data_IF_061516862847
#
_entry.id   IF_061516862847
#
_cell.length_a   1.000
_cell.length_b   1.000
_cell.length_c   1.000
_cell.angle_alpha   90.00
_cell.angle_beta   90.00
_cell.angle_gamma   90.00
#
_symmetry.space_group_name_H-M   'P 1'
#
loop_
_entity.id
_entity.type
_entity.pdbx_description
1 polymer ?
#
# COMPACT_ATOMS: atom_id res chain seq x y z
N UNK A 1 -14.07 -20.07 -15.45
CA UNK A 1 -13.67 -18.77 -14.96
C UNK A 1 -12.14 -18.80 -15.48
N UNK A 2 -11.52 -17.89 -16.07
CA UNK A 2 -10.27 -17.97 -16.10
C UNK A 2 -9.96 -17.35 -14.97
N UNK A 3 -8.58 -17.94 -14.04
CA UNK A 3 -7.91 -17.12 -12.63
C UNK A 3 -7.32 -16.08 -12.92
N UNK A 4 -7.77 -14.91 -12.57
CA UNK A 4 -6.76 -13.48 -12.23
C UNK A 4 -5.70 -13.53 -12.11
N UNK A 5 -4.94 -13.13 -13.09
CA UNK A 5 -3.61 -12.82 -13.10
C UNK A 5 -2.82 -12.06 -12.10
N UNK A 6 -3.51 -11.16 -11.66
CA UNK A 6 -2.94 -10.37 -10.49
C UNK A 6 -3.36 -11.46 -9.10
N UNK A 7 -4.32 -12.40 -9.01
CA UNK A 7 -4.64 -12.83 -7.84
C UNK A 7 -3.41 -14.18 -8.13
N UNK A 8 -2.57 -14.50 -8.87
CA UNK A 8 -1.37 -15.37 -8.44
C UNK A 8 -0.16 -14.11 -8.30
N UNK A 9 -0.13 -12.82 -9.14
CA UNK A 9 0.72 -11.96 -8.00
C UNK A 9 0.59 -11.40 -6.83
N UNK A 10 -0.19 -11.19 -6.34
CA UNK A 10 -0.50 -10.80 -4.63
C UNK A 10 -0.16 -12.40 -3.88
N UNK A 11 -0.45 -13.53 -4.38
CA UNK A 11 0.23 -14.96 -3.90
C UNK A 11 1.43 -14.99 -4.19
N UNK A 12 2.00 -14.48 -5.20
CA UNK A 12 3.87 -15.09 -5.28
C UNK A 12 4.38 -13.90 -4.00
N UNK A 13 5.37 -14.76 -3.63
CA UNK A 13 6.21 -14.22 -2.37
C UNK A 13 7.00 -13.16 -2.91
N UNK A 14 7.63 -13.54 -4.42
CA UNK A 14 8.56 -12.49 -5.21
C UNK A 14 7.82 -11.23 -5.73
N UNK A 15 6.55 -10.62 -5.64
CA UNK A 15 6.06 -9.68 -6.25
C UNK A 15 6.21 -8.33 -5.28
N UNK A 16 6.68 -7.95 -6.25
CA UNK A 16 7.14 -6.63 -5.13
C UNK A 16 5.87 -5.33 -4.66
N UNK A 17 5.09 -5.93 -3.67
CA UNK A 17 4.60 -4.56 -2.66
C UNK A 17 5.32 -3.94 -2.31
N UNK A 18 5.99 -3.72 -2.15
CA UNK A 18 7.05 -2.05 -1.67
C UNK A 18 6.88 -0.98 -2.37
N UNK A 19 6.79 0.08 -1.72
CA UNK A 19 6.65 1.70 -1.92
C UNK A 19 7.93 2.07 -2.62
N UNK A 20 7.61 3.11 -3.02
CA UNK A 20 6.77 3.36 -4.44
C UNK A 20 6.62 2.25 -5.41
N UNK A 21 5.37 1.55 -5.30
CA UNK A 21 5.22 0.25 -6.57
C UNK A 21 5.15 0.81 -7.81
N UNK A 22 5.13 2.46 -8.48
CA UNK A 22 5.22 2.71 -9.13
C UNK A 22 6.62 2.11 -10.02
N UNK A 23 7.68 2.15 -9.42
CA UNK A 23 8.91 2.37 -9.96
C UNK A 23 9.18 0.87 -9.96
N UNK A 24 8.85 -0.13 -9.16
CA UNK A 24 8.83 -1.24 -8.63
C UNK A 24 8.46 -2.21 -9.87
N UNK A 25 6.96 -1.97 -10.36
CA UNK A 25 6.42 -2.50 -11.22
C UNK A 25 6.27 -2.25 -12.43
N UNK A 26 6.18 -3.09 -13.48
CA UNK A 26 6.58 -2.45 -15.04
C UNK A 26 5.08 -1.81 -15.59
N UNK A 27 3.88 -2.64 -15.04
CA UNK A 27 2.54 -2.30 -15.48
C UNK A 27 1.74 -1.46 -14.17
N UNK A 28 2.90 -0.38 -14.08
CA UNK A 28 2.01 0.62 -13.20
C UNK A 28 1.68 2.03 -13.40
N UNK A 29 0.61 2.36 -12.76
CA UNK A 29 0.58 4.08 -12.98
C UNK A 29 0.68 4.73 -11.87
N UNK A 30 0.69 6.16 -11.82
CA UNK A 30 0.91 6.80 -10.38
C UNK A 30 0.14 7.95 -10.51
N UNK A 31 -0.46 8.21 -9.92
CA UNK A 31 -1.61 9.26 -9.81
C UNK A 31 -1.44 10.68 -8.47
N UNK A 32 -1.48 11.56 -8.93
CA UNK A 32 -1.60 12.59 -8.09
C UNK A 32 -2.82 13.13 -7.45
N UNK A 33 -2.79 13.27 -5.73
CA UNK A 33 -4.45 13.30 -5.21
C UNK A 33 -4.31 14.69 -4.58
N UNK A 34 -3.68 15.43 -3.99
CA UNK A 34 -3.56 16.31 -3.22
C UNK A 34 -3.36 17.55 -4.41
N UNK A 35 -4.09 17.84 -4.41
CA UNK A 35 -4.05 19.79 -5.42
C UNK A 35 -4.79 20.50 -5.04
N UNK A 36 -4.50 22.06 -5.62
CA UNK A 36 -4.83 23.37 -4.83
C UNK A 36 -4.43 23.42 -3.38
N UNK A 37 -5.18 24.66 -3.05
CA UNK A 37 -4.46 25.21 -1.67
C UNK A 37 -5.01 24.24 -0.35
N UNK A 38 -3.82 24.79 0.43
CA UNK A 38 -3.74 23.70 2.03
C UNK A 38 -5.36 23.93 2.04
N UNK A 39 -6.46 24.50 2.46
CA UNK A 39 -7.83 24.09 3.20
C UNK A 39 -8.40 23.21 2.05
N UNK A 40 -8.35 23.09 1.03
CA UNK A 40 -8.77 22.12 0.21
C UNK A 40 -8.09 20.77 -0.41
N UNK A 41 -6.39 21.11 0.43
CA UNK A 41 -5.99 19.63 -0.36
C UNK A 41 -6.62 18.50 -0.10
N UNK A 42 -6.48 18.27 1.64
CA UNK A 42 -7.21 16.98 1.83
C UNK A 42 -8.23 16.46 1.14
N UNK A 43 -9.48 17.84 1.12
CA UNK A 43 -10.86 17.03 0.39
C UNK A 43 -10.67 16.78 -1.25
N UNK A 44 -9.71 17.81 -2.03
CA UNK A 44 -9.04 17.36 -2.87
C UNK A 44 -8.66 15.91 -3.07
N UNK A 45 -8.07 15.82 -2.20
CA UNK A 45 -7.52 13.94 -2.46
C UNK A 45 -8.53 13.46 -2.04
N UNK A 46 -9.02 13.03 -0.91
CA UNK A 46 -10.02 12.07 -0.89
C UNK A 46 -10.95 12.16 -2.21
N UNK A 47 -11.53 13.07 -2.47
CA UNK A 47 -12.28 13.26 -3.93
C UNK A 47 -12.04 12.38 -4.51
N UNK A 48 -10.72 12.70 -5.37
CA UNK A 48 -9.70 12.00 -6.60
C UNK A 48 -9.40 10.48 -6.29
N UNK A 49 -9.16 10.32 -4.82
CA UNK A 49 -8.68 8.60 -4.69
C UNK A 49 -9.82 7.90 -5.03
N UNK A 50 -11.52 8.34 -4.39
CA UNK A 50 -13.00 7.53 -3.94
C UNK A 50 -13.02 7.82 -5.99
N UNK A 51 -12.83 8.94 -6.90
CA UNK A 51 -13.00 8.99 -7.72
C UNK A 51 -12.44 7.41 -8.78
N UNK A 52 -10.63 7.76 -8.83
CA UNK A 52 -9.89 6.62 -8.66
C UNK A 52 -10.55 5.25 -8.85
N UNK A 53 -10.57 5.14 -7.42
CA UNK A 53 -11.40 3.60 -6.85
C UNK A 53 -13.02 3.56 -7.50
N UNK A 54 -13.15 4.33 -7.88
CA UNK A 54 -14.82 4.21 -8.72
C UNK A 54 -14.70 3.75 -10.25
N UNK A 55 -13.38 4.31 -10.62
CA UNK A 55 -13.10 3.86 -11.98
C UNK A 55 -12.77 2.08 -11.94
N UNK A 56 -12.14 1.62 -11.16
CA UNK A 56 -11.04 0.62 -10.71
C UNK A 56 -11.69 -0.45 -10.60
N UNK A 57 -12.81 0.13 -9.81
CA UNK A 57 -13.76 -1.18 -8.76
C UNK A 57 -15.38 -0.76 -8.71
N UNK A 58 -15.61 -0.63 -9.86
CA UNK A 58 -17.16 -0.26 -10.05
C UNK A 58 -18.13 -1.49 -9.57
N UNK A 59 -17.98 -2.43 -8.65
CA UNK A 59 -18.16 -3.41 -7.59
C UNK A 59 -17.70 -3.62 -6.43
N UNK A 60 -16.63 -2.74 -5.93
CA UNK A 60 -16.19 -2.97 -4.74
C UNK A 60 -15.25 -3.76 -5.30
N UNK A 61 -13.99 -3.93 -4.21
CA UNK A 61 -12.76 -4.44 -4.23
C UNK A 61 -12.98 -5.69 -4.46
N UNK A 62 -12.22 -6.84 -5.03
CA UNK A 62 -12.28 -8.31 -4.75
C UNK A 62 -11.53 -8.96 -3.36
N UNK A 63 -10.53 -8.51 -3.07
CA UNK A 63 -9.67 -8.14 -1.59
C UNK A 63 -8.75 -7.35 -1.53
N UNK A 64 -8.67 -6.74 -0.04
CA UNK A 64 -7.44 -6.19 0.36
C UNK A 64 -6.49 -6.49 0.74
N UNK A 65 -5.18 -6.32 0.58
CA UNK A 65 -4.24 -6.43 0.97
C UNK A 65 -3.65 -5.42 2.00
N UNK A 66 -2.75 -6.10 2.92
CA UNK A 66 -1.79 -4.85 4.24
C UNK A 66 -1.06 -5.13 4.10
N UNK A 67 0.41 -4.93 4.55
CA UNK A 67 1.64 -5.65 4.76
C UNK A 67 1.69 -4.83 6.26
N UNK A 68 2.03 -5.51 7.32
CA UNK A 68 2.64 -4.94 8.44
C UNK A 68 4.23 -5.47 8.66
N UNK A 69 4.29 -4.86 10.06
CA UNK A 69 6.10 -4.74 10.38
C UNK A 69 5.93 -5.73 11.73
N UNK A 70 6.47 -6.35 11.80
CA UNK A 70 7.01 -7.14 13.39
C UNK A 70 8.62 -6.66 13.69
N UNK A 71 8.49 -6.33 14.82
CA UNK A 71 10.24 -5.71 15.00
C UNK A 71 10.99 -6.90 15.93
N UNK A 72 11.71 -7.31 15.78
CA UNK A 72 12.90 -8.03 16.87
C UNK A 72 13.21 -7.06 17.78
N UNK A 73 12.39 -7.06 18.95
CA UNK A 73 12.63 -6.17 20.59
C UNK A 73 13.61 -6.90 20.85
N UNK A 74 14.06 -8.39 20.66
CA UNK A 74 14.97 -9.05 21.17
C UNK A 74 16.44 -8.66 20.78
N UNK A 75 16.61 -8.49 19.70
CA UNK A 75 17.94 -7.93 18.90
C UNK A 75 18.46 -6.60 18.88
N UNK A 76 17.84 -5.25 19.95
CA UNK A 76 18.47 -4.48 19.69
C UNK A 76 19.87 -4.51 20.37
N UNK A 77 21.16 -4.53 18.99
CA UNK A 77 22.27 -4.95 18.97
C UNK A 77 23.03 -3.33 20.20
N UNK A 78 23.84 -4.01 20.68
CA UNK A 78 24.86 -2.85 21.59
C UNK A 78 25.45 -1.71 20.30
N UNK A 79 25.33 -1.93 19.13
CA UNK A 79 25.47 -0.85 18.08
C UNK A 79 24.35 -0.02 17.69
N UNK A 80 23.16 -0.83 17.71
CA UNK A 80 22.12 0.67 17.64
C UNK A 80 22.12 1.18 18.73
N UNK A 81 22.25 1.07 20.34
CA UNK A 81 22.01 1.80 21.32
C UNK A 81 22.76 2.86 21.10
N UNK A 82 24.44 2.50 20.81
CA UNK A 82 25.28 3.88 20.78
C UNK A 82 25.05 4.93 19.48
N UNK A 83 24.57 4.10 18.65
CA UNK A 83 23.74 5.04 17.86
C UNK A 83 23.03 5.67 17.80
N UNK A 84 21.79 5.05 18.41
CA UNK A 84 20.79 6.28 19.26
C UNK A 84 21.05 7.10 20.02
N UNK A 85 22.44 6.76 21.22
CA UNK A 85 22.99 8.04 21.81
C UNK A 85 23.22 8.93 21.43
N UNK A 86 24.46 8.55 19.93
CA UNK A 86 24.83 9.67 19.29
C UNK A 86 23.84 10.41 18.97
N UNK A 87 22.97 10.37 18.35
CA UNK A 87 21.62 10.86 17.81
C UNK A 87 20.81 11.91 18.61
N UNK A 88 21.00 11.44 19.95
CA UNK A 88 20.52 12.31 21.20
C UNK A 88 18.88 11.29 21.11
N UNK A 89 18.49 10.27 20.63
CA UNK A 89 17.73 9.58 20.73
C UNK A 89 17.22 8.60 21.87
N UNK A 90 16.03 9.09 22.74
CA UNK A 90 15.42 7.48 23.58
C UNK A 90 15.20 6.88 22.71
N UNK A 91 16.02 5.53 23.34
CA UNK A 91 15.62 4.12 23.65
C UNK A 91 14.36 3.42 23.66
N UNK A 92 14.27 3.96 25.06
CA UNK A 92 13.09 3.55 25.12
C UNK A 92 11.59 4.06 24.86
N UNK A 93 11.45 5.38 24.48
CA UNK A 93 10.62 6.17 23.76
C UNK A 93 10.42 5.81 21.95
N UNK A 94 11.56 4.97 21.36
CA UNK A 94 11.72 4.69 19.83
C UNK A 94 11.19 3.69 19.95
N UNK A 95 11.19 2.16 21.05
CA UNK A 95 10.87 0.93 21.55
C UNK A 95 9.26 0.84 21.52
N UNK A 96 8.75 1.80 22.47
CA UNK A 96 7.55 2.37 22.80
C UNK A 96 6.89 2.22 21.59
N UNK A 97 7.32 3.89 20.45
CA UNK A 97 6.55 4.14 19.49
C UNK A 97 6.25 2.65 18.84
N UNK A 98 7.34 1.87 18.49
CA UNK A 98 7.21 0.51 17.61
C UNK A 98 6.26 -0.65 18.16
N UNK A 99 5.83 -0.43 19.52
CA UNK A 99 5.30 -1.47 20.26
C UNK A 99 4.13 -0.98 20.07
N UNK A 100 3.44 0.78 20.24
CA UNK A 100 2.26 1.03 20.09
C UNK A 100 1.92 0.80 18.40
N UNK A 101 3.05 1.26 17.19
CA UNK A 101 2.65 0.91 15.88
C UNK A 101 2.20 -0.67 15.61
N UNK A 102 3.07 -1.57 16.26
CA UNK A 102 2.30 -3.12 16.27
C UNK A 102 1.47 -2.94 16.90
N UNK A 103 0.81 -2.38 17.64
CA UNK A 103 -0.53 -3.31 18.30
C UNK A 103 -1.35 -2.15 17.84
N UNK A 104 -1.14 -0.98 16.86
CA UNK A 104 -2.02 -0.82 15.99
C UNK A 104 -2.93 -1.58 14.82
N UNK A 105 -1.24 -1.67 14.26
CA UNK A 105 -1.59 -2.69 13.16
C UNK A 105 -2.57 -4.22 13.17
N UNK A 106 -2.06 -4.45 14.82
CA UNK A 106 -2.78 -6.08 14.76
C UNK A 106 -4.03 -6.00 15.10
N UNK A 107 -4.32 -4.93 15.56
CA UNK A 107 -5.56 -3.92 16.40
C UNK A 107 -6.36 -4.31 14.64
N UNK A 108 -6.18 -3.30 13.59
CA UNK A 108 -6.78 -2.85 12.59
C UNK A 108 -6.87 -4.47 11.58
N UNK A 109 -6.04 -5.10 11.71
CA UNK A 109 -5.71 -6.55 11.55
C UNK A 109 -6.92 -6.99 12.06
N UNK A 110 -7.26 -7.01 13.06
CA UNK A 110 -8.45 -7.98 14.17
C UNK A 110 -9.78 -7.47 13.78
N UNK A 111 -9.97 -6.15 13.49
CA UNK A 111 -11.10 -5.82 13.53
C UNK A 111 -12.02 -5.57 11.60
N UNK A 112 -10.54 -5.90 10.14
CA UNK A 112 -10.80 -6.19 9.67
C UNK A 112 -10.91 -7.86 9.45
N UNK A 113 -10.08 -9.03 9.82
CA UNK A 113 -10.03 -10.06 10.58
C UNK A 113 -11.97 -10.16 10.34
N UNK A 114 -12.55 -9.59 11.09
CA UNK A 114 -13.67 -10.33 12.06
C UNK A 114 -15.45 -9.84 10.76
N UNK A 115 -14.68 -9.02 9.68
CA UNK A 115 -15.21 -8.38 8.53
C UNK A 115 -14.78 -9.68 6.97
N UNK A 116 -14.09 -10.58 7.17
CA UNK A 116 -13.44 -11.50 6.35
C UNK A 116 -13.25 -13.19 6.80
N UNK A 117 -14.09 -13.74 6.06
CA UNK A 117 -13.89 -15.32 6.05
C UNK A 117 -12.41 -15.99 5.75
N UNK A 118 -12.10 -15.05 5.10
CA UNK A 118 -10.60 -15.85 4.06
C UNK A 118 -9.62 -14.77 4.02
N UNK A 119 -8.68 -14.95 5.10
CA UNK A 119 -7.18 -14.64 4.70
C UNK A 119 -5.99 -15.43 4.38
N UNK A 120 -4.19 -14.99 3.70
CA UNK A 120 -4.02 -15.87 4.04
C UNK A 120 -2.72 -14.74 4.79
N UNK A 121 -1.85 -15.14 5.37
CA UNK A 121 -0.37 -14.45 5.85
C UNK A 121 0.71 -14.84 5.19
N UNK A 122 1.51 -14.25 4.89
CA UNK A 122 2.74 -14.30 4.14
C UNK A 122 3.68 -13.72 4.71
N UNK A 123 4.50 -14.61 5.30
CA UNK A 123 6.32 -13.88 5.51
C UNK A 123 7.09 -13.41 4.36
N UNK A 124 6.94 -12.14 4.14
CA UNK A 124 7.91 -11.51 3.74
C UNK A 124 9.73 -11.31 3.82
N UNK A 125 9.87 -12.11 3.46
CA UNK A 125 11.68 -12.13 3.85
C UNK A 125 12.05 -10.57 4.18
N UNK A 126 12.93 -10.62 5.21
CA UNK A 126 13.47 -9.43 5.91
C UNK A 126 14.12 -8.55 4.99
N UNK A 127 13.70 -7.47 5.11
CA UNK A 127 14.05 -6.29 4.37
C UNK A 127 15.64 -5.79 4.69
N UNK A 128 16.94 -5.82 3.92
CA UNK A 128 17.63 -5.37 4.32
C UNK A 128 18.27 -4.37 3.22
N UNK A 129 16.90 -3.34 2.48
CA UNK A 129 17.40 -2.67 1.15
C UNK A 129 17.05 -1.03 1.89
N UNK A 130 17.17 -0.63 3.27
CA UNK A 130 17.10 0.69 3.31
C UNK A 130 18.63 0.62 4.44
N UNK A 131 19.32 1.66 3.77
CA UNK A 131 20.54 2.18 4.56
C UNK A 131 20.36 2.27 5.88
N UNK A 132 19.63 1.90 6.66
CA UNK A 132 18.70 1.74 7.81
C UNK A 132 19.55 0.27 8.49
N UNK A 133 21.09 0.42 8.56
CA UNK A 133 21.87 -0.71 9.51
C UNK A 133 21.25 -0.23 10.75
N UNK A 134 20.20 0.33 11.23
CA UNK A 134 19.78 1.14 12.96
C UNK A 134 18.77 0.68 13.04
N UNK A 135 18.00 0.17 12.73
CA UNK A 135 16.69 -0.62 13.37
C UNK A 135 16.26 -2.18 13.18
N UNK A 136 17.13 -3.13 13.91
CA UNK A 136 17.13 -4.10 14.58
C UNK A 136 16.24 -4.88 13.09
N UNK A 137 16.29 -6.36 13.32
CA UNK A 137 15.40 -7.24 12.54
C UNK A 137 14.14 -7.12 12.45
N UNK A 138 13.81 -6.46 11.00
CA UNK A 138 12.43 -6.17 11.00
C UNK A 138 11.35 -7.54 9.82
N UNK A 139 10.55 -7.73 10.15
CA UNK A 139 9.88 -9.00 9.44
C UNK A 139 8.60 -8.25 8.70
N UNK A 140 8.57 -8.20 7.22
CA UNK A 140 7.05 -7.57 6.85
C UNK A 140 6.22 -8.84 6.41
N UNK A 141 5.00 -8.69 7.02
CA UNK A 141 4.17 -10.02 6.46
C UNK A 141 2.50 -9.28 5.74
N UNK A 142 2.64 -9.98 4.97
CA UNK A 142 1.31 -10.05 4.18
C UNK A 142 0.00 -10.20 4.10
N UNK A 143 -0.60 -9.50 4.59
CA UNK A 143 -2.08 -10.32 4.75
C UNK A 143 -3.10 -9.89 3.92
N UNK A 144 -3.54 -11.02 2.75
CA UNK A 144 -4.75 -10.89 1.58
C UNK A 144 -5.92 -11.58 2.85
N UNK A 145 -6.89 -10.30 2.82
CA UNK A 145 -8.13 -10.78 2.93
C UNK A 145 -9.00 -10.69 2.03
N UNK A 146 -9.62 -11.93 1.36
CA UNK A 146 -10.84 -11.66 0.55
C UNK A 146 -12.03 -11.54 0.76
N UNK A 147 -12.22 -10.52 -0.06
CA UNK A 147 -13.86 -10.14 0.30
C UNK A 147 -14.85 -11.44 0.20
N UNK A 148 -16.04 -11.07 1.52
CA UNK A 148 -17.13 -12.46 1.68
C UNK A 148 -18.57 -11.28 0.83
N UNK A 149 -19.62 -11.84 1.06
CA UNK A 149 -20.75 -11.25 0.81
C UNK A 149 -20.76 -10.06 1.84
N UNK A 150 -20.16 -9.65 2.14
CA UNK A 150 -20.08 -8.23 2.78
C UNK A 150 -19.90 -6.29 2.08
N UNK A 151 -20.85 -5.43 2.05
CA UNK A 151 -20.16 -4.31 1.75
C UNK A 151 -19.37 -3.72 2.92
N UNK A 152 -17.93 -3.65 2.13
CA UNK A 152 -16.94 -2.46 2.67
C UNK A 152 -17.06 -1.15 2.92
N UNK A 153 -16.68 -0.91 4.18
CA UNK A 153 -16.43 1.58 3.89
C UNK A 153 -15.55 1.43 3.47
N UNK A 154 -15.30 1.25 2.07
CA UNK A 154 -13.95 1.78 1.28
C UNK A 154 -13.55 3.34 1.93
N UNK A 155 -14.50 4.14 1.71
CA UNK A 155 -14.31 5.30 1.76
C UNK A 155 -14.13 5.60 3.66
N UNK A 156 -14.35 5.03 4.24
CA UNK A 156 -13.68 5.08 5.39
C UNK A 156 -11.98 4.41 5.55
N UNK A 157 -11.70 3.38 4.69
CA UNK A 157 -10.32 2.82 4.42
C UNK A 157 -9.64 3.71 3.20
N UNK A 158 -10.12 4.71 2.72
CA UNK A 158 -9.29 5.56 1.47
C UNK A 158 -9.17 6.87 2.47
N UNK A 159 -10.19 7.28 3.53
CA UNK A 159 -9.54 8.30 4.47
C UNK A 159 -9.04 8.33 5.56
N UNK A 160 -8.25 6.95 5.69
CA UNK A 160 -7.43 6.41 6.75
C UNK A 160 -6.22 6.40 6.26
N UNK A 161 -5.86 6.30 4.79
CA UNK A 161 -4.62 6.21 4.27
C UNK A 161 -4.58 7.62 4.03
N UNK A 162 -5.43 8.55 3.35
CA UNK A 162 -5.29 10.06 3.32
C UNK A 162 -4.82 10.63 4.27
N UNK A 163 -5.07 10.73 5.93
CA UNK A 163 -5.10 11.24 6.59
C UNK A 163 -3.89 10.65 7.66
N UNK A 164 -2.94 9.40 6.76
CA UNK A 164 -1.53 9.10 7.38
C UNK A 164 -1.74 8.36 8.44
N UNK A 165 -2.89 7.72 8.61
CA UNK A 165 -3.18 6.76 9.81
C UNK A 165 -3.52 5.33 8.87
N UNK A 166 -3.36 5.62 7.69
CA UNK A 166 -3.25 4.14 7.22
C UNK A 166 -2.52 3.45 7.46
N UNK A 167 -2.20 1.73 7.32
CA UNK A 167 -1.62 0.76 7.53
C UNK A 167 -0.67 0.08 5.79
N UNK A 168 -0.91 0.79 4.91
CA UNK A 168 -0.17 0.67 3.13
C UNK A 168 -1.63 -0.55 2.70
N UNK A 169 -2.58 -0.04 2.99
CA UNK A 169 -3.80 -1.10 2.34
C UNK A 169 -3.87 -0.96 0.96
N UNK A 170 -3.78 -2.10 0.05
CA UNK A 170 -3.82 -2.24 -1.58
C UNK A 170 -5.84 -2.48 -1.83
N UNK A 171 -6.17 -2.04 -2.53
CA UNK A 171 -7.33 -2.36 -3.23
C UNK A 171 -7.28 -3.30 -4.18
N UNK A 172 -7.90 -4.49 -4.10
CA UNK A 172 -7.58 -5.68 -5.52
C UNK A 172 -8.75 -5.69 -6.32
N UNK A 173 -8.91 -5.83 -7.50
CA UNK A 173 -9.60 -6.39 -8.54
C UNK A 173 -9.20 -7.38 -9.64
N UNK A 174 -9.76 -8.85 -9.11
CA UNK A 174 -9.57 -9.54 -10.13
C UNK A 174 -10.14 -9.57 -11.46
N UNK A 175 -11.38 -8.80 -11.62
CA UNK A 175 -11.79 -8.78 -12.70
C UNK A 175 -11.09 -7.36 -13.67
N UNK A 176 -10.36 -6.68 -13.25
CA UNK A 176 -9.55 -5.33 -14.07
C UNK A 176 -8.19 -6.11 -13.70
N UNK A 177 -7.67 -7.29 -12.83
CA UNK A 177 -6.34 -7.33 -13.13
C UNK A 177 -5.43 -6.03 -11.86
N UNK A 178 -6.13 -5.70 -11.17
CA UNK A 178 -5.14 -4.50 -10.68
C UNK A 178 -5.24 -4.29 -8.82
N UNK A 179 -4.48 -3.34 -8.44
CA UNK A 179 -4.34 -3.21 -7.79
C UNK A 179 -3.75 -1.86 -6.90
N UNK A 180 -4.97 -1.11 -6.39
CA UNK A 180 -4.31 0.53 -5.95
C UNK A 180 -4.08 0.22 -4.66
N UNK A 181 -2.78 0.90 -4.37
CA UNK A 181 -2.10 1.61 -3.23
C UNK A 181 -2.54 3.03 -3.17
N UNK A 182 -3.43 3.54 -2.24
CA UNK A 182 -3.37 5.15 -1.67
C UNK A 182 -2.14 5.46 -0.62
N UNK A 183 -0.98 5.48 -0.75
CA UNK A 183 0.28 5.98 0.09
C UNK A 183 0.21 7.15 1.16
N UNK A 184 -0.74 8.19 0.79
CA UNK A 184 -0.87 9.54 1.63
C UNK A 184 -1.51 10.36 0.70
N UNK A 185 -1.97 11.50 1.15
CA UNK A 185 -2.33 13.09 0.97
C UNK A 185 -2.43 13.03 -0.79
N UNK A 186 -0.71 12.59 -1.08
CA UNK A 186 -0.23 13.35 -1.65
C UNK A 186 -0.76 12.10 -3.19
N UNK A 187 -0.62 11.24 -3.21
CA UNK A 187 -0.99 10.34 -4.14
C UNK A 187 -1.05 8.86 -4.29
N UNK A 188 -1.72 7.89 -4.93
CA UNK A 188 -1.43 6.95 -5.03
C UNK A 188 -0.52 6.00 -6.47
N UNK A 189 -0.36 4.82 -6.50
CA UNK A 189 -0.18 3.58 -7.15
C UNK A 189 -1.17 2.86 -7.55
N UNK A 190 -0.93 2.35 -8.83
CA UNK A 190 -1.71 1.72 -9.53
C UNK A 190 -1.34 0.76 -10.68
N UNK A 191 -0.83 -0.45 -10.10
CA UNK A 191 -0.44 -1.73 -10.40
C UNK A 191 -1.17 -2.80 -11.34
N UNK A 192 -1.05 -3.00 -12.61
CA UNK A 192 -1.60 -4.06 -13.31
C UNK A 192 -1.13 -4.97 -13.43
N UNK A 193 -2.01 -6.24 -13.89
CA UNK A 193 -1.12 -7.83 -14.03
C UNK A 193 -0.51 -7.65 -15.34
N UNK A 194 -0.73 -6.91 -16.75
CA UNK A 194 -0.40 -7.07 -17.60
C UNK A 194 -0.46 -5.67 -18.45
N UNK A 195 0.11 -5.44 -19.22
CA UNK A 195 0.02 -4.41 -20.32
C UNK A 195 -1.55 -3.66 -20.86
N UNK A 196 -1.83 -4.68 -20.94
CA UNK A 196 -3.26 -4.88 -22.01
C UNK A 196 -3.94 -4.35 -21.18
N UNK A 197 -4.23 -4.76 -19.43
CA UNK A 197 -4.91 -4.21 -19.03
C UNK A 197 -4.34 -2.54 -18.12
N UNK A 198 -3.01 -2.41 -17.87
CA UNK A 198 -2.48 -1.10 -17.84
C UNK A 198 -3.58 0.29 -18.80
N UNK A 199 -3.75 -0.59 -20.37
CA UNK A 199 -3.60 0.39 -21.68
C UNK A 199 -5.10 0.91 -21.46
N UNK A 200 -6.36 -0.61 -21.11
CA UNK A 200 -7.39 -0.07 -20.86
C UNK A 200 -7.91 0.81 -19.87
N UNK A 201 -7.05 1.40 -18.90
CA UNK A 201 -7.39 1.90 -17.78
C UNK A 201 -6.63 3.84 -18.15
N UNK A 202 -5.83 3.37 -19.04
CA UNK A 202 -4.80 4.43 -18.99
C UNK A 202 -5.44 5.76 -19.36
N UNK A 203 -5.66 5.64 -20.13
CA UNK A 203 -7.03 7.16 -20.82
C UNK A 203 -8.00 8.04 -19.50
N UNK A 204 -8.78 6.44 -18.92
CA UNK A 204 -9.69 7.45 -18.07
C UNK A 204 -8.94 7.68 -16.90
N UNK A 205 -7.49 7.28 -16.70
CA UNK A 205 -6.68 7.75 -15.48
C UNK A 205 -5.74 8.66 -15.29
N UNK A 206 -5.84 9.16 -16.55
CA UNK A 206 -4.64 10.03 -17.03
C UNK A 206 -5.04 11.46 -16.73
N UNK A 207 -6.74 12.32 -16.78
CA UNK A 207 -6.73 13.09 -15.70
C UNK A 207 -5.99 13.45 -14.25
N UNK A 208 -5.81 12.24 -13.62
CA UNK A 208 -5.24 12.36 -12.19
C UNK A 208 -3.95 11.96 -12.07
N UNK A 209 -2.60 11.71 -13.17
CA UNK A 209 -1.40 11.69 -13.16
C UNK A 209 -0.84 12.21 -12.84
N UNK A 210 0.38 12.21 -12.26
CA UNK A 210 1.16 12.78 -11.60
C UNK A 210 2.08 13.35 -12.56
N UNK A 211 1.90 14.53 -12.83
CA UNK A 211 2.99 15.42 -13.66
C UNK A 211 4.08 14.84 -14.21
N UNK A 212 5.06 14.77 -12.86
CA UNK A 212 6.52 14.06 -12.86
C UNK A 212 6.70 12.92 -13.66
N UNK A 213 5.82 12.06 -13.33
CA UNK A 213 6.03 10.86 -13.96
C UNK A 213 5.32 10.66 -14.89
N UNK A 214 4.77 11.32 -15.83
CA UNK A 214 3.83 11.32 -17.02
C UNK A 214 4.70 10.63 -18.21
N UNK A 215 5.97 11.21 -18.12
CA UNK A 215 6.74 11.03 -19.70
C UNK A 215 7.22 9.21 -19.26
N UNK A 216 7.83 8.49 -18.29
CA UNK A 216 7.72 7.29 -17.80
C UNK A 216 6.58 6.68 -18.13
N UNK A 217 5.36 7.08 -17.57
CA UNK A 217 4.08 6.32 -17.79
C UNK A 217 3.63 6.13 -19.30
N UNK A 218 3.84 7.42 -20.37
CA UNK A 218 4.06 7.21 -22.01
C UNK A 218 4.76 6.17 -22.28
N UNK A 219 5.88 5.94 -21.72
CA UNK A 219 7.31 4.89 -22.13
C UNK A 219 6.39 3.61 -21.87
N UNK A 220 6.08 3.33 -21.04
CA UNK A 220 5.42 1.69 -20.57
C UNK A 220 4.19 1.49 -21.39
N UNK A 221 3.08 2.48 -21.98
CA UNK A 221 2.07 2.52 -22.50
C UNK A 221 2.28 2.18 -23.88
N UNK A 222 3.45 2.77 -24.68
CA UNK A 222 3.94 2.63 -26.06
C UNK A 222 4.78 1.42 -25.93
N UNK A 223 5.44 0.66 -24.97
CA UNK A 223 6.36 -0.49 -25.14
C UNK A 223 5.16 -1.64 -25.30
#
# INVERSE_FOLDING_TARGET
MQKSKIEDLICDKNFSYLQPYFYKNQFALRCELGIGDSDQYITNAKKRATEIFDILFPYGADAIIFNYWIFDHSDCGRAEKIELEELELDITEVIQNRIENEVEQLRFLFEMQAEYRHYSVRDLETYGDFDDEYIGKQRRNRVVCYRDDKEFDYDSLIDREINGRGHNVGFVSFQNDCILSVYDDRGCDIVFATQEKMKEFYHLLEPYFLSYDVEEMKKRFYQ
#
